data_IF_559832306316
#
_entry.id   IF_559832306316
#
_cell.length_a   1.000
_cell.length_b   1.000
_cell.length_c   1.000
_cell.angle_alpha   90.00
_cell.angle_beta   90.00
_cell.angle_gamma   90.00
#
_symmetry.space_group_name_H-M   'P 1'
#
loop_
_entity.id
_entity.type
_entity.pdbx_description
1 polymer ?
#
# COMPACT_ATOMS: atom_id res chain seq x y z
N UNK A 1 -5.98 1.98 -59.48
CA UNK A 1 -4.97 1.92 -60.32
C UNK A 1 -4.19 0.86 -59.63
N UNK A 2 -4.72 -0.28 -59.83
CA UNK A 2 -4.09 -1.70 -60.88
C UNK A 2 -2.90 -2.07 -60.06
N UNK A 3 -2.38 -3.03 -60.49
CA UNK A 3 -2.85 -4.93 -60.18
C UNK A 3 -1.87 -5.67 -60.24
N UNK A 4 -2.21 -6.73 -59.36
CA UNK A 4 -1.86 -7.84 -59.57
C UNK A 4 -0.90 -8.83 -60.31
N UNK A 5 -0.08 -9.45 -59.72
CA UNK A 5 -0.05 -10.73 -60.77
C UNK A 5 0.78 -12.39 -60.13
N UNK A 6 0.45 -13.33 -60.58
CA UNK A 6 -0.04 -14.52 -59.84
C UNK A 6 1.32 -15.13 -60.06
N UNK A 7 2.39 -16.35 -59.74
CA UNK A 7 2.46 -17.39 -60.27
C UNK A 7 3.25 -18.58 -59.73
N UNK A 8 2.36 -19.41 -59.73
CA UNK A 8 2.49 -21.02 -59.75
C UNK A 8 4.14 -21.40 -60.35
N UNK A 9 4.02 -23.19 -60.04
CA UNK A 9 4.47 -23.73 -60.89
C UNK A 9 4.65 -24.65 -59.70
N UNK A 10 4.13 -26.39 -60.13
CA UNK A 10 4.29 -27.53 -59.74
C UNK A 10 5.49 -28.63 -60.31
N UNK A 11 5.66 -29.61 -60.07
CA UNK A 11 5.76 -30.83 -60.43
C UNK A 11 7.20 -31.16 -60.96
N UNK A 12 7.87 -32.30 -60.83
CA UNK A 12 8.01 -33.44 -61.02
C UNK A 12 8.72 -34.43 -60.26
N UNK A 13 8.21 -35.75 -60.25
CA UNK A 13 8.77 -37.20 -60.25
C UNK A 13 9.97 -37.61 -60.53
N UNK A 14 10.77 -38.48 -59.66
CA UNK A 14 9.99 -39.91 -59.47
C UNK A 14 11.42 -40.82 -58.96
N UNK A 15 10.66 -41.19 -58.29
CA UNK A 15 11.39 -42.99 -58.27
C UNK A 15 12.99 -43.73 -58.16
N UNK A 16 13.15 -44.28 -56.94
CA UNK A 16 13.65 -45.29 -57.44
C UNK A 16 13.60 -46.26 -55.86
N UNK A 17 13.05 -47.48 -56.15
CA UNK A 17 13.24 -48.74 -55.10
C UNK A 17 14.14 -49.39 -54.65
N UNK A 18 14.23 -49.63 -53.24
CA UNK A 18 14.41 -50.81 -53.02
C UNK A 18 16.02 -51.26 -51.86
N UNK A 19 15.31 -51.53 -50.64
CA UNK A 19 15.75 -52.59 -50.09
C UNK A 19 16.28 -52.10 -48.66
N UNK A 20 16.12 -51.50 -47.66
CA UNK A 20 16.57 -51.88 -46.02
C UNK A 20 15.58 -51.79 -45.13
N UNK A 21 14.58 -52.43 -45.55
CA UNK A 21 13.11 -52.44 -44.28
C UNK A 21 13.53 -53.59 -43.01
N UNK A 22 14.54 -54.51 -42.81
CA UNK A 22 14.50 -55.14 -41.62
C UNK A 22 15.56 -54.65 -40.69
N UNK A 23 16.61 -53.92 -40.97
CA UNK A 23 17.69 -53.23 -39.43
C UNK A 23 17.00 -51.92 -38.89
N UNK A 24 15.80 -51.25 -39.28
CA UNK A 24 14.93 -50.07 -38.63
C UNK A 24 14.08 -49.98 -37.55
N UNK A 25 13.59 -51.64 -37.63
CA UNK A 25 12.27 -51.91 -37.11
C UNK A 25 13.00 -52.48 -35.64
N UNK A 26 13.98 -52.96 -35.32
CA UNK A 26 14.30 -53.16 -33.81
C UNK A 26 15.15 -52.42 -33.14
N UNK A 27 15.43 -50.91 -33.52
CA UNK A 27 15.81 -50.14 -33.36
C UNK A 27 15.10 -49.12 -32.94
N UNK A 28 13.92 -49.05 -33.65
CA UNK A 28 12.82 -48.08 -33.48
C UNK A 28 11.50 -48.62 -32.17
N UNK A 29 12.12 -50.20 -31.78
CA UNK A 29 10.59 -50.63 -30.66
C UNK A 29 12.15 -50.54 -29.33
N UNK A 30 13.08 -50.90 -28.98
CA UNK A 30 14.14 -49.96 -28.44
C UNK A 30 13.90 -48.30 -28.02
N UNK A 31 13.95 -47.75 -29.20
CA UNK A 31 13.63 -45.93 -28.28
C UNK A 31 12.09 -46.26 -28.14
N UNK A 32 11.27 -46.74 -28.47
CA UNK A 32 9.97 -46.47 -28.18
C UNK A 32 9.62 -46.78 -26.74
N UNK A 33 10.17 -48.12 -26.21
CA UNK A 33 10.29 -48.52 -24.76
C UNK A 33 11.09 -47.74 -23.53
N UNK A 34 12.43 -47.28 -24.18
CA UNK A 34 13.02 -45.95 -23.32
C UNK A 34 12.19 -44.62 -23.49
N UNK A 35 11.42 -44.04 -23.92
CA UNK A 35 10.54 -42.80 -23.94
C UNK A 35 9.82 -42.94 -23.31
N UNK A 36 8.79 -44.30 -23.69
CA UNK A 36 7.68 -44.44 -22.40
C UNK A 36 8.14 -44.62 -20.80
N UNK A 37 9.21 -45.34 -20.78
CA UNK A 37 9.74 -45.02 -19.51
C UNK A 37 10.08 -44.07 -18.91
N UNK A 38 10.48 -43.27 -19.83
CA UNK A 38 10.83 -41.48 -19.34
C UNK A 38 9.96 -40.87 -18.88
N UNK A 39 8.63 -40.60 -20.05
CA UNK A 39 7.40 -40.26 -19.83
C UNK A 39 6.53 -40.08 -18.59
N UNK A 40 6.99 -41.82 -18.43
CA UNK A 40 6.05 -42.32 -16.55
C UNK A 40 6.84 -41.98 -15.58
N UNK A 41 8.19 -41.82 -15.60
CA UNK A 41 8.70 -41.18 -14.74
C UNK A 41 8.80 -39.51 -14.00
N UNK A 42 8.55 -39.09 -15.61
CA UNK A 42 8.49 -37.39 -15.65
C UNK A 42 6.84 -37.33 -15.03
N UNK A 43 5.92 -37.75 -15.47
CA UNK A 43 4.60 -37.79 -14.88
C UNK A 43 4.35 -38.26 -13.62
N UNK A 44 5.07 -39.43 -13.24
CA UNK A 44 5.22 -39.72 -12.05
C UNK A 44 5.45 -38.62 -10.61
N UNK A 45 6.91 -37.68 -11.93
CA UNK A 45 7.58 -36.63 -10.43
C UNK A 45 6.03 -35.07 -10.72
N UNK A 46 5.33 -35.08 -11.09
CA UNK A 46 4.54 -33.95 -11.68
C UNK A 46 3.30 -34.42 -10.71
N UNK A 47 3.16 -36.02 -10.64
CA UNK A 47 2.34 -36.00 -9.64
C UNK A 47 2.48 -35.76 -8.12
N UNK A 48 3.93 -35.49 -7.68
CA UNK A 48 4.12 -35.27 -5.69
C UNK A 48 4.36 -34.10 -5.71
N UNK A 49 4.16 -33.40 -6.63
CA UNK A 49 4.51 -31.86 -6.82
C UNK A 49 2.93 -31.54 -6.01
N UNK A 50 2.82 -31.55 -4.73
CA UNK A 50 1.52 -31.40 -3.87
C UNK A 50 1.81 -30.12 -4.13
N UNK A 51 -0.09 -29.58 -4.50
CA UNK A 51 -0.35 -28.37 -4.49
C UNK A 51 0.38 -27.86 -2.45
N UNK A 52 1.13 -27.53 -3.07
CA UNK A 52 1.30 -26.45 -1.13
C UNK A 52 0.51 -25.29 -1.54
N UNK A 53 -1.25 -25.58 -1.64
CA UNK A 53 -1.95 -24.81 -0.67
C UNK A 53 -1.61 -24.36 0.33
N UNK A 54 -0.91 -22.53 -0.41
CA UNK A 54 -0.61 -21.47 0.88
C UNK A 54 -1.51 -21.58 1.67
N UNK A 55 -1.14 -22.31 3.09
CA UNK A 55 -1.69 -21.35 4.31
C UNK A 55 -2.07 -20.37 4.22
N UNK A 56 -3.05 -19.80 4.16
CA UNK A 56 -3.14 -18.36 4.34
C UNK A 56 -2.43 -18.42 5.89
N UNK A 57 -1.18 -17.40 5.57
CA UNK A 57 -0.70 -17.10 7.05
C UNK A 57 -1.72 -16.25 7.61
N UNK A 58 -2.22 -16.93 8.92
CA UNK A 58 -2.81 -16.15 9.71
C UNK A 58 -2.07 -14.56 9.99
N UNK A 59 -2.38 -13.68 9.44
CA UNK A 59 -1.76 -12.45 9.91
C UNK A 59 -2.46 -12.35 11.23
N UNK A 60 -1.66 -12.79 12.47
CA UNK A 60 -1.73 -11.90 13.70
C UNK A 60 -2.54 -10.72 13.89
N UNK A 61 -3.13 -10.10 14.73
CA UNK A 61 -3.65 -8.83 14.95
C UNK A 61 -2.52 -8.26 15.75
N UNK A 62 -2.04 -6.98 15.66
CA UNK A 62 -0.99 -6.54 16.22
C UNK A 62 -1.60 -5.04 16.70
N UNK A 63 -1.05 -5.06 17.95
CA UNK A 63 -1.76 -3.37 18.07
C UNK A 63 -0.02 -3.11 19.01
N UNK A 64 -0.73 -1.47 19.40
CA UNK A 64 1.66 -1.04 19.63
C UNK A 64 1.82 -1.78 21.25
N UNK A 65 1.12 -3.03 21.47
CA UNK A 65 2.05 -3.92 22.28
C UNK A 65 3.34 -4.20 21.91
N UNK A 66 3.26 -4.76 20.25
CA UNK A 66 4.55 -5.02 19.80
C UNK A 66 5.68 -3.90 20.00
N UNK A 67 5.53 -3.09 20.40
CA UNK A 67 6.44 -1.93 20.71
C UNK A 67 7.10 -1.28 19.04
N UNK A 68 8.18 -0.35 19.40
CA UNK A 68 8.08 -0.15 18.00
C UNK A 68 8.41 -0.64 17.23
N UNK A 69 8.05 -0.58 15.97
CA UNK A 69 8.32 -1.11 14.77
C UNK A 69 9.60 -1.26 13.81
N UNK A 70 10.06 -1.93 13.32
CA UNK A 70 11.49 -1.61 12.12
C UNK A 70 10.75 -2.28 10.81
N UNK A 71 11.69 -2.12 9.90
CA UNK A 71 11.82 -2.88 8.89
C UNK A 71 12.58 -3.98 8.54
N UNK A 72 12.69 -5.09 7.50
CA UNK A 72 13.15 -5.72 7.80
C UNK A 72 13.09 -6.90 6.45
N UNK A 73 13.80 -6.25 5.67
CA UNK A 73 13.77 -7.16 4.12
C UNK A 73 12.07 -5.81 3.56
N UNK A 74 11.38 -6.25 2.93
CA UNK A 74 10.23 -5.76 2.07
C UNK A 74 9.04 -5.53 3.50
N UNK A 75 9.65 -6.32 4.92
CA UNK A 75 8.30 -6.28 6.01
C UNK A 75 8.27 -5.04 7.07
N UNK A 76 7.37 -4.86 7.64
CA UNK A 76 7.28 -3.92 9.03
C UNK A 76 7.34 -5.41 9.99
N UNK A 77 8.34 -5.25 10.99
CA UNK A 77 8.81 -6.35 11.94
C UNK A 77 8.52 -5.87 13.32
N UNK A 78 8.38 -6.17 14.45
CA UNK A 78 8.31 -6.22 15.83
C UNK A 78 9.71 -6.47 16.35
N UNK A 79 9.81 -6.04 17.40
CA UNK A 79 11.46 -6.15 18.13
C UNK A 79 11.58 -7.81 18.01
N UNK A 80 10.85 -8.65 18.12
CA UNK A 80 11.06 -10.35 17.72
C UNK A 80 11.56 -10.60 16.80
N UNK A 81 11.12 -9.67 15.50
CA UNK A 81 10.85 -9.93 14.30
C UNK A 81 10.00 -10.53 13.65
N UNK A 82 8.76 -10.83 14.23
CA UNK A 82 7.65 -10.91 13.95
C UNK A 82 6.32 -9.81 12.91
N UNK A 83 6.36 -10.66 11.91
CA UNK A 83 5.62 -9.75 11.01
C UNK A 83 4.91 -9.30 11.30
N UNK A 84 4.33 -7.53 10.84
CA UNK A 84 3.48 -6.88 11.40
C UNK A 84 2.74 -6.42 10.51
N UNK A 85 1.40 -6.56 10.23
CA UNK A 85 0.49 -5.57 8.81
C UNK A 85 -0.11 -4.82 10.09
N UNK A 86 0.04 -3.33 9.40
CA UNK A 86 -1.07 -2.57 9.91
C UNK A 86 -2.09 -1.90 9.06
N UNK A 87 -2.95 -1.99 9.62
CA UNK A 87 -4.62 -1.52 8.95
C UNK A 87 -5.71 -0.69 9.53
N UNK A 88 -5.56 0.33 9.15
CA UNK A 88 -6.75 1.24 9.65
C UNK A 88 -7.48 2.61 9.00
N UNK A 89 -7.69 3.45 9.50
CA UNK A 89 -7.89 4.48 8.37
C UNK A 89 -7.51 5.53 8.62
N UNK A 90 -7.41 6.80 7.36
CA UNK A 90 -6.84 8.13 7.51
C UNK A 90 -7.98 8.90 8.42
N UNK A 91 -7.42 10.29 8.59
CA UNK A 91 -8.50 11.25 9.06
C UNK A 91 -8.83 11.60 7.36
N UNK A 92 -9.89 12.34 7.35
CA UNK A 92 -9.58 13.56 6.20
C UNK A 92 -8.41 14.62 6.61
N UNK A 93 -8.20 15.85 5.54
CA UNK A 93 -7.64 16.80 6.62
C UNK A 93 -7.74 17.37 7.89
N UNK A 94 -6.78 17.92 8.45
CA UNK A 94 -7.04 17.99 9.96
C UNK A 94 -7.50 19.43 10.10
N UNK A 95 -7.15 20.06 9.60
CA UNK A 95 -8.18 21.46 8.89
C UNK A 95 -9.35 21.72 8.77
N UNK A 96 -10.17 20.70 8.37
CA UNK A 96 -11.35 20.36 7.93
C UNK A 96 -12.26 19.20 8.90
N UNK A 97 -11.68 18.67 9.24
CA UNK A 97 -12.19 17.88 10.33
C UNK A 97 -11.34 16.89 11.20
N UNK A 98 -11.00 18.24 11.85
CA UNK A 98 -10.62 18.18 13.41
C UNK A 98 -10.78 17.38 14.37
N UNK A 99 -12.57 17.36 14.47
CA UNK A 99 -13.45 16.68 15.16
C UNK A 99 -12.95 15.21 15.56
N UNK A 100 -13.05 14.56 14.64
CA UNK A 100 -12.63 13.25 14.35
C UNK A 100 -11.60 12.83 15.08
N UNK A 101 -10.16 13.79 15.77
CA UNK A 101 -9.19 13.61 16.41
C UNK A 101 -9.90 13.44 18.00
N UNK A 102 -10.65 12.67 18.86
CA UNK A 102 -11.28 12.50 19.55
C UNK A 102 -11.02 10.87 20.17
N UNK A 103 -11.01 11.06 21.59
CA UNK A 103 -11.22 9.94 22.66
C UNK A 103 -11.87 8.84 21.91
N UNK A 104 -13.04 8.96 22.02
CA UNK A 104 -14.20 8.32 22.16
C UNK A 104 -14.62 8.04 20.37
N UNK A 105 -14.00 8.29 19.44
CA UNK A 105 -13.80 7.94 18.14
C UNK A 105 -12.13 7.16 18.38
N UNK A 106 -11.12 7.58 18.50
CA UNK A 106 -10.14 6.50 18.36
C UNK A 106 -10.65 5.11 18.89
N UNK A 107 -11.16 5.05 20.50
CA UNK A 107 -11.33 4.26 21.04
C UNK A 107 -12.48 3.04 19.79
N UNK A 108 -13.62 3.74 19.37
CA UNK A 108 -14.36 2.83 18.73
C UNK A 108 -13.41 2.29 17.47
N UNK A 109 -12.62 3.18 16.69
CA UNK A 109 -11.93 2.40 15.84
C UNK A 109 -10.92 1.15 16.18
N UNK A 110 -10.40 1.20 17.06
CA UNK A 110 -9.71 0.16 18.07
C UNK A 110 -10.84 -0.76 18.16
N UNK A 111 -11.23 -0.94 18.94
CA UNK A 111 -12.14 -1.63 20.30
C UNK A 111 -13.54 -2.75 18.91
N UNK A 112 -13.99 -1.74 17.80
CA UNK A 112 -14.96 -2.04 17.71
C UNK A 112 -14.84 -2.34 16.16
N UNK A 113 -13.68 -2.00 15.59
CA UNK A 113 -13.66 -1.58 14.09
C UNK A 113 -12.16 -2.72 14.01
N UNK A 114 -12.04 -2.94 14.60
CA UNK A 114 -10.46 -3.52 15.05
C UNK A 114 -9.01 -3.20 13.75
N UNK A 115 -8.87 -1.63 14.05
CA UNK A 115 -7.98 -0.62 13.38
C UNK A 115 -7.00 -0.59 14.22
N UNK A 116 -5.84 -1.11 14.12
CA UNK A 116 -4.12 -0.85 14.71
C UNK A 116 -3.49 0.36 14.19
N UNK A 117 -4.15 0.83 13.28
CA UNK A 117 -3.14 2.47 12.92
C UNK A 117 -3.93 3.25 13.00
N UNK A 118 -3.99 4.97 12.90
CA UNK A 118 -4.54 6.21 12.31
C UNK A 118 -3.47 6.58 11.49
N UNK A 119 -3.77 7.27 10.51
CA UNK A 119 -3.34 8.32 9.83
C UNK A 119 -3.62 10.09 9.94
N UNK A 120 -2.99 10.89 10.26
CA UNK A 120 -3.05 12.22 10.59
C UNK A 120 -2.82 13.08 9.10
N UNK A 121 -3.56 13.47 8.46
CA UNK A 121 -3.42 14.12 7.18
C UNK A 121 -3.32 15.35 7.36
N UNK A 122 -1.89 16.01 7.60
CA UNK A 122 -1.75 17.40 7.82
C UNK A 122 -1.62 17.80 6.49
N UNK A 123 -2.27 18.79 5.63
CA UNK A 123 -2.53 19.03 4.94
C UNK A 123 -1.40 20.54 4.14
N UNK A 124 -0.82 20.66 3.28
CA UNK A 124 0.20 21.36 3.33
C UNK A 124 0.11 23.21 2.64
N UNK A 125 -0.63 22.93 1.78
CA UNK A 125 -1.23 24.32 0.69
C UNK A 125 -2.71 24.56 0.60
N UNK A 126 -3.36 23.47 0.92
CA UNK A 126 -4.82 23.76 1.13
C UNK A 126 -5.42 24.39 2.19
N UNK A 127 -7.00 24.27 2.18
CA UNK A 127 -7.68 25.52 3.14
C UNK A 127 -7.18 25.07 4.60
N UNK A 128 -6.26 26.13 4.87
CA UNK A 128 -5.87 25.98 6.58
C UNK A 128 -4.77 24.81 6.97
N UNK A 129 -4.05 24.78 5.14
CA UNK A 129 -3.17 24.43 5.26
C UNK A 129 -1.56 24.36 6.11
N UNK A 130 -0.96 23.57 6.37
CA UNK A 130 0.56 23.99 7.24
C UNK A 130 1.20 25.33 7.05
N UNK A 131 1.35 25.54 5.53
CA UNK A 131 1.78 25.98 4.50
C UNK A 131 1.07 27.15 4.17
N UNK A 132 -0.32 27.17 4.02
CA UNK A 132 -0.91 28.39 3.68
C UNK A 132 -1.81 28.91 4.47
N UNK A 133 -1.30 28.69 5.88
CA UNK A 133 -2.31 28.64 7.06
C UNK A 133 -1.46 29.55 7.91
N UNK A 134 -1.91 30.69 9.37
CA UNK A 134 -1.33 31.45 9.77
C UNK A 134 -0.32 30.87 10.44
N UNK A 135 0.55 31.16 11.34
CA UNK A 135 1.40 31.44 12.82
C UNK A 135 0.40 30.25 14.11
N UNK A 136 -0.94 30.72 14.02
CA UNK A 136 -2.05 30.25 15.04
C UNK A 136 -2.19 28.50 14.57
N UNK A 137 -2.64 28.64 13.12
CA UNK A 137 -3.14 27.38 12.65
C UNK A 137 -1.90 26.43 12.40
N UNK A 138 -0.85 26.81 12.26
CA UNK A 138 0.74 25.81 12.20
C UNK A 138 0.51 25.51 13.76
N UNK A 139 0.34 26.18 14.94
CA UNK A 139 0.78 26.00 16.10
C UNK A 139 -0.98 25.06 16.51
N UNK A 140 -1.61 25.62 15.87
CA UNK A 140 -2.95 24.23 16.44
C UNK A 140 -2.86 23.06 16.16
N UNK A 141 -2.59 22.50 14.41
CA UNK A 141 -2.35 21.46 14.00
C UNK A 141 -1.22 20.71 14.27
N UNK A 142 -0.55 21.71 15.16
CA UNK A 142 0.91 20.82 15.98
C UNK A 142 0.46 20.04 17.07
N UNK A 143 -0.61 21.15 18.04
CA UNK A 143 -1.17 20.35 18.86
C UNK A 143 -1.85 18.73 18.97
N UNK A 144 -2.87 19.34 17.68
CA UNK A 144 -3.90 18.27 17.24
C UNK A 144 -2.86 17.05 16.99
N UNK A 145 -2.36 17.06 16.25
CA UNK A 145 -1.61 15.85 15.87
C UNK A 145 -0.75 14.91 17.27
N UNK A 146 0.01 16.05 17.71
CA UNK A 146 0.47 15.64 19.13
C UNK A 146 -0.42 14.74 19.95
N UNK A 147 -1.85 15.90 19.95
CA UNK A 147 -3.09 14.91 20.82
C UNK A 147 -3.51 13.62 20.12
N UNK A 148 -3.47 13.30 18.95
CA UNK A 148 -3.85 12.21 18.03
C UNK A 148 -2.64 11.37 18.22
N UNK A 149 -1.14 11.43 18.74
CA UNK A 149 -0.87 10.37 18.57
C UNK A 149 -1.05 10.11 20.31
N UNK A 150 -1.03 10.91 21.17
CA UNK A 150 -1.19 10.11 22.50
C UNK A 150 -2.63 9.54 22.82
N UNK A 151 -3.55 9.73 22.08
CA UNK A 151 -4.78 8.98 21.78
C UNK A 151 -4.63 7.67 20.97
N UNK A 152 -3.95 7.87 19.88
CA UNK A 152 -3.21 6.35 19.08
C UNK A 152 -2.66 5.61 20.27
N UNK A 153 -1.80 5.91 20.97
CA UNK A 153 -1.17 5.07 21.83
C UNK A 153 -2.04 4.74 23.24
N UNK A 154 -2.81 5.69 23.47
CA UNK A 154 -3.96 5.37 24.67
C UNK A 154 -5.03 4.33 24.57
N UNK A 155 -5.13 4.02 22.98
CA UNK A 155 -6.14 3.15 22.50
C UNK A 155 -4.83 2.17 21.62
N UNK A 156 -4.35 1.95 22.28
CA UNK A 156 -3.25 0.60 21.61
C UNK A 156 -3.23 0.82 20.41
N UNK A 157 -3.48 1.82 19.61
CA UNK A 157 -2.56 2.08 18.17
C UNK A 157 -1.56 2.52 17.46
N UNK A 158 -0.70 2.14 16.34
CA UNK A 158 0.12 3.17 15.97
C UNK A 158 -0.67 4.53 15.08
N UNK A 159 0.26 5.38 14.50
CA UNK A 159 -0.21 6.41 14.10
C UNK A 159 0.74 6.89 13.12
N UNK A 160 0.28 7.04 11.76
CA UNK A 160 1.07 8.15 11.06
C UNK A 160 1.00 9.39 11.05
N UNK A 161 2.12 10.02 11.27
CA UNK A 161 2.24 11.55 11.10
C UNK A 161 2.27 12.11 9.58
N UNK A 162 1.55 12.69 8.57
CA UNK A 162 1.53 12.60 7.46
C UNK A 162 1.74 14.48 6.79
N UNK A 163 2.45 14.78 6.64
CA UNK A 163 3.33 15.46 5.73
C UNK A 163 2.27 15.65 4.13
N UNK A 164 0.98 16.16 4.57
CA UNK A 164 0.11 15.55 3.12
C UNK A 164 0.04 16.93 1.81
N UNK A 165 1.43 16.92 1.08
CA UNK A 165 0.93 17.46 0.33
C UNK A 165 0.30 16.77 -1.52
N UNK A 166 -0.22 17.76 -2.29
CA UNK A 166 -1.09 17.51 -3.22
C UNK A 166 -1.28 18.99 -3.97
N UNK A 167 -1.81 19.69 -3.77
CA UNK A 167 -1.68 20.81 -4.99
C UNK A 167 -0.31 21.38 -4.95
N UNK A 168 0.90 21.77 -3.90
CA UNK A 168 2.45 21.85 -4.12
C UNK A 168 2.90 21.07 -5.21
N UNK A 169 2.32 19.87 -4.98
CA UNK A 169 2.81 18.59 -5.94
C UNK A 169 4.21 18.00 -6.26
N UNK A 170 5.07 19.37 -5.52
CA UNK A 170 6.85 18.71 -5.45
C UNK A 170 7.16 18.80 -4.18
N UNK A 171 7.47 18.17 -3.89
CA UNK A 171 7.78 17.89 -1.97
C UNK A 171 8.90 19.64 -1.66
N UNK A 172 9.66 19.84 -2.97
CA UNK A 172 10.47 20.57 -2.77
C UNK A 172 10.16 22.05 -2.08
N UNK A 173 8.89 21.97 -2.50
CA UNK A 173 8.28 23.56 -2.51
C UNK A 173 8.12 24.09 -1.21
N UNK A 174 8.08 23.32 -0.24
CA UNK A 174 7.93 23.32 1.06
C UNK A 174 8.74 22.84 2.15
N UNK A 175 9.65 22.56 1.58
CA UNK A 175 11.09 22.14 2.05
C UNK A 175 11.52 22.41 3.18
N UNK A 176 11.81 23.53 3.36
CA UNK A 176 11.83 24.14 4.51
C UNK A 176 11.18 23.95 5.94
N UNK A 177 9.92 24.32 5.41
CA UNK A 177 9.08 24.26 6.57
C UNK A 177 8.46 22.61 7.10
N UNK A 178 8.80 22.02 6.29
CA UNK A 178 8.68 20.32 6.18
C UNK A 178 10.00 20.09 7.01
N UNK A 179 11.05 20.44 6.74
CA UNK A 179 12.42 20.14 8.07
C UNK A 179 12.00 20.48 9.28
N UNK A 180 11.26 22.31 9.37
CA UNK A 180 11.15 22.32 10.32
C UNK A 180 10.40 21.85 11.09
N UNK A 181 9.14 21.25 10.74
CA UNK A 181 8.29 20.73 11.14
C UNK A 181 8.73 19.06 11.89
N UNK A 182 8.95 18.71 11.35
CA UNK A 182 9.70 17.23 11.36
C UNK A 182 10.80 17.21 12.27
N UNK A 183 11.87 18.68 12.13
CA UNK A 183 12.71 18.65 13.47
C UNK A 183 12.09 18.68 14.98
N UNK A 184 10.79 19.64 14.87
CA UNK A 184 10.07 19.50 16.02
C UNK A 184 9.66 18.69 16.74
N UNK A 185 8.78 17.84 15.96
CA UNK A 185 8.10 16.66 15.58
C UNK A 185 8.97 15.53 16.38
N UNK A 186 9.78 15.11 15.64
CA UNK A 186 10.88 14.52 15.87
C UNK A 186 11.43 14.14 17.15
N UNK A 187 11.68 15.56 17.57
CA UNK A 187 11.87 15.79 18.69
C UNK A 187 11.06 15.50 19.85
N UNK A 188 9.82 15.75 19.71
CA UNK A 188 9.04 16.10 20.84
C UNK A 188 8.33 14.70 20.83
N UNK A 189 8.29 13.72 19.61
CA UNK A 189 8.02 12.69 19.91
C UNK A 189 8.74 11.26 20.32
N UNK A 190 10.00 10.95 20.31
CA UNK A 190 11.08 10.61 20.29
C UNK A 190 10.53 9.41 21.28
N UNK A 191 9.86 9.68 22.37
CA UNK A 191 10.00 8.73 23.15
C UNK A 191 8.34 8.18 22.69
N UNK A 192 7.44 8.15 21.83
CA UNK A 192 6.35 7.25 21.39
C UNK A 192 6.70 6.24 20.68
N UNK A 193 6.22 4.72 20.55
CA UNK A 193 6.71 3.81 19.84
C UNK A 193 5.92 3.68 18.78
N UNK A 194 4.83 4.16 19.01
CA UNK A 194 3.59 4.08 17.77
C UNK A 194 3.57 4.80 16.65
N UNK A 195 4.58 5.83 16.72
CA UNK A 195 4.71 7.04 15.36
C UNK A 195 5.49 6.54 14.38
N UNK A 196 4.75 6.94 13.82
CA UNK A 196 5.28 6.48 11.82
C UNK A 196 5.44 7.67 11.12
N UNK A 197 6.48 8.62 10.59
CA UNK A 197 6.55 9.41 9.60
C UNK A 197 6.11 9.12 8.21
N UNK A 198 5.16 9.53 7.63
CA UNK A 198 4.95 9.79 6.51
C UNK A 198 5.61 11.85 5.70
N UNK A 199 6.53 11.30 4.92
CA UNK A 199 7.22 12.82 5.10
C UNK A 199 6.78 13.47 3.47
N UNK A 200 5.99 12.83 2.55
CA UNK A 200 5.22 13.45 1.59
C UNK A 200 3.72 12.19 1.18
N UNK A 201 3.02 12.96 1.04
CA UNK A 201 1.89 12.24 0.70
C UNK A 201 1.71 11.96 -0.96
N UNK A 202 1.34 12.71 -1.68
CA UNK A 202 1.52 12.31 -3.06
C UNK A 202 2.01 13.59 -4.10
N UNK A 203 3.32 13.49 -4.15
CA UNK A 203 3.93 13.85 -5.41
C UNK A 203 3.71 13.84 -6.67
N UNK A 204 2.98 14.68 -7.15
CA UNK A 204 2.57 14.45 -8.88
C UNK A 204 3.19 15.93 -9.75
N UNK A 205 2.08 16.71 -10.45
CA UNK A 205 2.54 17.57 -11.61
C UNK A 205 3.54 17.36 -11.98
N UNK A 206 4.64 15.83 -12.86
CA UNK A 206 5.37 15.76 -13.34
C UNK A 206 6.70 15.37 -12.34
N UNK A 207 6.57 15.78 -10.80
CA UNK A 207 7.76 15.60 -9.96
C UNK A 207 8.56 14.47 -9.87
N UNK A 208 9.96 14.17 -10.32
CA UNK A 208 10.78 13.36 -10.77
C UNK A 208 10.86 12.24 -9.64
N UNK A 209 11.40 11.21 -9.22
CA UNK A 209 11.67 10.46 -8.57
C UNK A 209 12.87 10.74 -8.10
N UNK A 210 14.14 11.67 -8.69
CA UNK A 210 14.89 12.09 -8.44
C UNK A 210 14.81 13.53 -7.49
N UNK A 211 13.84 14.40 -7.64
CA UNK A 211 13.64 15.42 -7.00
C UNK A 211 13.22 15.18 -5.41
N UNK A 212 11.72 14.10 -5.47
CA UNK A 212 11.40 13.22 -4.35
C UNK A 212 12.79 12.78 -3.33
N UNK A 213 13.47 11.73 -4.33
CA UNK A 213 14.58 11.72 -3.31
C UNK A 213 15.73 12.55 -2.79
N UNK A 214 16.03 13.44 -3.69
CA UNK A 214 16.88 14.62 -3.00
C UNK A 214 15.75 15.46 -1.42
N UNK A 215 14.53 15.60 -1.95
CA UNK A 215 13.79 16.13 -0.92
C UNK A 215 13.95 15.07 0.94
N UNK A 216 13.49 13.71 0.24
CA UNK A 216 13.68 12.65 1.20
C UNK A 216 14.75 12.51 2.03
N UNK A 217 15.95 12.37 1.48
CA UNK A 217 17.46 12.82 2.04
C UNK A 217 17.78 13.59 3.05
N UNK A 218 16.90 14.75 2.86
CA UNK A 218 16.68 16.23 3.61
C UNK A 218 16.49 16.21 4.73
N UNK A 219 14.52 15.62 4.84
CA UNK A 219 13.92 15.08 5.79
C UNK A 219 14.37 14.29 6.48
N UNK A 220 14.53 13.19 6.26
CA UNK A 220 15.63 11.75 6.93
C UNK A 220 15.89 12.09 7.65
N UNK A 221 16.97 12.99 7.10
CA UNK A 221 18.76 13.58 7.71
C UNK A 221 17.97 13.86 9.13
N UNK A 222 16.98 15.20 8.97
CA UNK A 222 16.58 15.80 10.42
C UNK A 222 15.80 15.14 10.97
N UNK A 223 14.90 14.13 10.34
CA UNK A 223 14.24 12.90 11.43
C UNK A 223 15.24 12.53 12.64
N UNK A 224 16.47 12.37 11.86
CA UNK A 224 17.36 11.00 12.51
C UNK A 224 17.92 11.85 13.12
N UNK A 225 18.47 13.33 12.99
CA UNK A 225 18.64 13.84 14.41
C UNK A 225 18.19 13.54 16.12
N UNK A 226 16.63 13.32 15.57
CA UNK A 226 16.18 12.75 17.20
C UNK A 226 15.57 11.45 17.69
N UNK A 227 15.24 11.31 16.41
CA UNK A 227 14.53 9.58 16.35
C UNK A 227 15.69 8.66 15.17
N UNK A 228 16.76 8.16 15.63
CA UNK A 228 17.58 7.17 14.69
C UNK A 228 16.68 5.72 14.30
N UNK A 229 15.59 5.64 14.66
CA UNK A 229 15.09 4.65 14.66
C UNK A 229 13.57 4.39 14.18
N UNK A 230 13.14 5.98 13.85
CA UNK A 230 11.31 5.79 13.16
C UNK A 230 11.78 5.16 11.78
N UNK A 231 10.49 4.69 11.87
CA UNK A 231 9.87 3.97 10.60
C UNK A 231 9.51 5.40 9.65
N UNK A 232 9.62 5.16 8.58
CA UNK A 232 9.50 6.48 7.88
C UNK A 232 9.16 5.96 6.22
N UNK A 233 7.77 6.35 6.14
CA UNK A 233 7.01 6.61 4.77
C UNK A 233 7.58 7.89 3.60
N UNK A 234 7.81 7.48 2.15
CA UNK A 234 8.10 8.54 1.39
C UNK A 234 7.32 8.00 -0.14
N UNK A 235 6.25 8.85 -0.37
CA UNK A 235 5.25 9.41 -1.53
C UNK A 235 6.56 9.10 -2.63
N UNK A 236 6.21 8.29 -3.49
CA UNK A 236 6.85 7.65 -4.87
C UNK A 236 6.00 9.18 -5.99
N UNK A 237 6.42 9.26 -6.93
CA UNK A 237 5.69 10.38 -8.37
C UNK A 237 4.67 9.44 -9.00
N UNK A 238 3.88 10.22 -9.28
CA UNK A 238 2.37 10.28 -9.75
C UNK A 238 1.54 9.72 -8.70
N UNK A 239 1.26 10.34 -7.87
CA UNK A 239 0.00 10.46 -6.66
C UNK A 239 0.51 9.08 -5.90
N UNK A 240 2.20 9.00 -6.07
CA UNK A 240 2.58 7.43 -5.17
C UNK A 240 2.24 6.29 -5.49
N UNK A 241 2.27 6.22 -6.91
CA UNK A 241 1.64 5.03 -7.86
C UNK A 241 3.34 4.15 -8.58
N UNK A 242 4.40 5.03 -8.48
CA UNK A 242 5.32 4.49 -9.55
C UNK A 242 6.13 4.38 -8.36
N UNK A 243 5.72 3.00 -7.89
CA UNK A 243 6.95 2.22 -6.88
C UNK A 243 8.18 1.56 -7.26
N UNK A 244 7.90 1.60 -8.85
CA UNK A 244 8.83 0.89 -9.42
C UNK A 244 10.55 1.64 -9.95
N UNK A 245 9.90 3.24 -9.88
CA UNK A 245 11.03 4.05 -10.61
C UNK A 245 11.96 4.04 -8.57
N UNK A 246 11.05 4.05 -7.51
CA UNK A 246 11.74 3.91 -6.16
C UNK A 246 12.76 2.80 -6.14
N UNK A 247 11.80 1.31 -6.81
CA UNK A 247 12.44 0.00 -6.87
C UNK A 247 14.16 -0.18 -7.56
N UNK A 248 13.72 0.59 -9.05
CA UNK A 248 14.77 1.02 -9.21
C UNK A 248 16.26 1.58 -8.53
N UNK A 249 15.66 2.62 -8.36
CA UNK A 249 17.03 2.99 -7.46
C UNK A 249 16.65 4.16 -5.95
N UNK A 250 16.12 2.97 -5.10
CA UNK A 250 15.76 3.25 -3.14
C UNK A 250 16.43 4.02 -2.51
N UNK A 251 16.03 4.55 -1.61
CA UNK A 251 17.01 5.71 -0.74
C UNK A 251 17.70 4.75 0.12
N UNK A 252 19.45 4.64 0.27
CA UNK A 252 20.16 4.41 1.47
C UNK A 252 19.72 4.63 2.77
N UNK A 253 20.01 3.61 3.65
CA UNK A 253 19.30 3.67 5.16
C UNK A 253 18.17 2.91 5.65
N UNK A 254 18.50 2.65 7.13
CA UNK A 254 17.63 1.73 7.80
C UNK A 254 15.60 2.16 7.86
N UNK A 255 14.80 1.62 8.00
CA UNK A 255 13.41 2.07 8.36
C UNK A 255 13.17 3.17 7.30
N UNK A 256 12.56 2.65 6.21
CA UNK A 256 12.69 3.25 5.04
C UNK A 256 11.66 2.43 4.25
N UNK A 257 10.35 3.02 4.15
CA UNK A 257 9.33 2.54 3.38
C UNK A 257 8.78 3.29 2.10
N UNK A 258 8.41 2.56 1.02
CA UNK A 258 7.83 3.81 0.33
C UNK A 258 5.84 3.79 0.13
N UNK A 259 5.21 4.59 -0.20
CA UNK A 259 4.26 4.65 -0.60
C UNK A 259 3.41 4.33 -1.80
N UNK A 260 2.41 3.97 -1.79
CA UNK A 260 2.10 2.90 -2.76
C UNK A 260 0.56 4.03 -2.70
N UNK A 261 -0.50 4.40 -3.62
CA UNK A 261 -1.68 4.65 -2.90
C UNK A 261 -2.38 3.80 -4.06
N UNK A 262 -3.69 3.70 -4.50
CA UNK A 262 -5.26 3.68 -5.04
C UNK A 262 -6.36 3.69 -5.05
N UNK A 263 -7.25 3.92 -6.10
CA UNK A 263 -8.62 3.86 -5.70
C UNK A 263 -9.23 2.61 -6.64
N UNK A 264 -9.54 1.61 -5.79
CA UNK A 264 -10.42 0.68 -6.48
C UNK A 264 -10.71 0.79 -8.04
N UNK A 265 -11.57 1.45 -7.86
CA UNK A 265 -12.31 1.49 -8.87
C UNK A 265 -11.45 2.13 -10.58
N UNK A 266 -10.80 2.78 -9.76
CA UNK A 266 -9.87 3.34 -11.40
C UNK A 266 -8.61 2.18 -11.34
N UNK A 267 -7.68 2.06 -9.97
CA UNK A 267 -6.47 1.09 -10.59
C UNK A 267 -6.82 -0.01 -9.99
N UNK A 268 -6.44 -1.00 -10.99
CA UNK A 268 -6.35 -2.55 -11.76
C UNK A 268 -5.68 -3.30 -11.35
N UNK A 269 -5.42 -4.41 -12.04
CA UNK A 269 -3.95 -5.17 -11.88
C UNK A 269 -2.82 -4.75 -12.66
N UNK A 270 -3.29 -3.45 -13.36
CA UNK A 270 -1.89 -3.30 -13.80
C UNK A 270 -0.75 -2.67 -12.49
N UNK A 271 -1.86 -2.03 -11.88
CA UNK A 271 -1.27 -1.09 -10.32
C UNK A 271 -1.02 -2.30 -9.23
N UNK A 272 -1.67 -3.16 -9.52
CA UNK A 272 -1.50 -4.14 -8.37
C UNK A 272 0.07 -5.05 -8.84
N UNK A 273 0.07 -5.58 -9.78
CA UNK A 273 1.20 -5.82 -11.11
C UNK A 273 2.39 -4.84 -10.03
N UNK A 274 2.27 -3.75 -10.62
CA UNK A 274 3.56 -2.53 -10.54
C UNK A 274 4.22 -2.75 -8.59
N UNK A 275 3.19 -2.78 -7.90
CA UNK A 275 3.47 -3.24 -6.38
C UNK A 275 4.47 -5.16 -6.14
N UNK A 276 3.56 -5.62 -6.60
CA UNK A 276 4.16 -6.78 -6.54
C UNK A 276 5.59 -7.15 -6.68
N UNK A 277 5.27 -6.24 -8.38
CA UNK A 277 7.13 -6.05 -8.79
C UNK A 277 8.10 -5.63 -8.04
N UNK A 278 7.35 -4.24 -7.21
CA UNK A 278 8.57 -3.48 -7.01
C UNK A 278 9.02 -4.41 -5.25
N UNK A 279 7.87 -4.79 -4.38
CA UNK A 279 7.71 -5.67 -3.61
C UNK A 279 8.77 -7.06 -4.17
N UNK A 280 8.83 -8.00 -4.80
CA UNK A 280 9.81 -8.70 -5.56
C UNK A 280 11.31 -8.59 -5.71
N UNK A 281 11.23 -7.20 -6.09
CA UNK A 281 12.94 -6.47 -6.41
C UNK A 281 13.58 -6.36 -4.50
N UNK A 282 13.14 -6.14 -3.73
CA UNK A 282 13.08 -5.75 -2.51
C UNK A 282 12.93 -4.62 -2.03
N UNK A 283 11.70 -3.92 -2.14
CA UNK A 283 11.23 -2.40 -1.93
C UNK A 283 10.40 -2.77 -0.90
N UNK A 284 10.56 -2.14 0.65
CA UNK A 284 9.55 -2.43 1.45
C UNK A 284 8.09 -1.24 0.94
N UNK A 285 6.97 -1.63 1.11
CA UNK A 285 6.38 -1.18 0.03
C UNK A 285 4.94 -1.07 2.09
N UNK A 286 4.30 0.33 1.66
CA UNK A 286 3.20 0.55 2.46
C UNK A 286 2.18 1.43 2.02
N UNK A 287 1.19 0.80 1.77
CA UNK A 287 -0.24 1.54 1.01
C UNK A 287 -0.77 2.48 2.34
N UNK A 288 -0.43 3.38 2.39
CA UNK A 288 -0.83 4.50 3.29
C UNK A 288 -1.94 5.40 3.12
N UNK A 289 -2.57 5.21 1.77
CA UNK A 289 -3.83 5.64 1.57
C UNK A 289 -4.48 4.84 0.29
N UNK A 290 -5.65 4.17 0.30
CA UNK A 290 -6.37 3.51 -0.53
C UNK A 290 -8.12 4.15 -0.27
N UNK A 291 -8.84 4.24 -1.87
CA UNK A 291 -10.26 4.11 -1.39
C UNK A 291 -11.03 3.11 -2.73
N UNK A 292 -12.18 2.81 -1.72
CA UNK A 292 -12.54 1.63 -2.66
C UNK A 292 -13.78 2.31 -3.90
N UNK A 293 -14.09 3.92 -4.24
CA UNK A 293 -13.88 4.83 -5.19
C UNK A 293 -13.21 4.55 -6.51
N UNK A 294 -13.67 5.50 -7.49
CA UNK A 294 -13.00 6.33 -8.51
C UNK A 294 -11.36 6.79 -7.78
N UNK A 295 -10.94 7.46 -8.56
CA UNK A 295 -9.33 8.30 -8.15
C UNK A 295 -10.38 9.82 -8.07
N UNK A 296 -10.98 10.29 -8.27
CA UNK A 296 -11.65 11.40 -8.02
C UNK A 296 -11.96 11.84 -6.29
N UNK A 297 -12.11 10.23 -5.59
CA UNK A 297 -12.74 10.72 -4.39
C UNK A 297 -14.23 10.49 -4.21
N UNK A 298 -14.87 10.68 -4.81
CA UNK A 298 -16.42 10.97 -5.63
C UNK A 298 -17.51 10.59 -5.98
N UNK A 299 -16.44 9.13 -6.60
CA UNK A 299 -17.39 8.25 -8.08
C UNK A 299 -17.77 6.92 -7.35
N UNK A 300 -17.92 6.29 -8.42
CA UNK A 300 -18.31 4.97 -8.61
C UNK A 300 -17.52 4.01 -7.02
N UNK A 301 -18.32 3.40 -6.85
CA UNK A 301 -17.42 2.21 -5.69
C UNK A 301 -17.42 0.52 -6.64
N UNK A 302 -16.37 0.56 -6.14
CA UNK A 302 -15.91 -1.24 -6.65
C UNK A 302 -15.14 -2.00 -5.47
N UNK A 303 -16.41 -2.75 -4.85
CA UNK A 303 -15.87 -3.46 -3.47
C UNK A 303 -15.57 -4.43 -4.24
N UNK A 304 -15.64 -5.17 -5.15
CA UNK A 304 -14.79 -6.12 -5.56
C UNK A 304 -13.58 -6.47 -6.20
N UNK A 305 -12.76 -5.21 -7.02
CA UNK A 305 -11.75 -4.70 -6.55
C UNK A 305 -10.44 -4.70 -5.30
N UNK A 306 -11.59 -3.83 -4.32
CA UNK A 306 -11.07 -3.37 -3.72
C UNK A 306 -11.31 -5.17 -2.99
N UNK A 307 -11.12 -6.03 -2.30
CA UNK A 307 -11.65 -7.31 -2.50
C UNK A 307 -10.10 -7.63 -2.62
N UNK A 308 -9.90 -7.71 -3.77
CA UNK A 308 -8.40 -8.55 -4.80
C UNK A 308 -7.40 -7.48 -4.66
N UNK A 309 -7.59 -6.09 -4.19
CA UNK A 309 -6.36 -5.20 -3.52
C UNK A 309 -5.58 -6.00 -2.04
N UNK A 310 -7.42 -6.06 -1.09
CA UNK A 310 -7.06 -6.88 -0.07
C UNK A 310 -6.46 -8.09 0.02
N UNK A 311 -7.02 -8.68 -0.87
CA UNK A 311 -6.31 -10.11 -0.83
C UNK A 311 -4.60 -9.58 -1.01
N UNK A 312 -4.34 -9.66 -2.28
CA UNK A 312 -2.96 -9.09 -2.68
C UNK A 312 -2.00 -8.16 -1.29
N UNK A 313 -2.92 -7.17 -0.58
CA UNK A 313 -1.83 -6.98 0.37
C UNK A 313 -1.87 -7.48 1.79
N UNK A 314 -2.33 -8.93 1.66
CA UNK A 314 -2.14 -9.68 3.21
C UNK A 314 -1.37 -11.03 2.26
N UNK A 315 -1.48 -11.09 1.23
CA UNK A 315 -0.58 -12.22 0.44
C UNK A 315 0.91 -11.63 0.33
N UNK A 316 0.82 -10.52 0.45
CA UNK A 316 2.21 -9.89 0.53
C UNK A 316 2.62 -9.15 1.80
N UNK A 317 2.01 -9.01 2.87
CA UNK A 317 1.70 -8.46 4.31
C UNK A 317 2.02 -7.05 4.22
N UNK A 318 1.62 -6.79 2.92
CA UNK A 318 1.62 -4.87 2.95
C UNK A 318 0.66 -4.42 4.24
N UNK A 319 0.90 -3.38 4.43
CA UNK A 319 -0.05 -2.86 5.89
C UNK A 319 -0.64 -1.60 4.65
N UNK A 320 -1.88 -1.54 4.92
CA UNK A 320 -3.03 -0.67 4.36
C UNK A 320 -3.76 0.39 4.95
N UNK A 321 -3.88 1.53 4.55
CA UNK A 321 -4.61 2.76 5.20
C UNK A 321 -5.72 3.31 4.68
N UNK A 322 -7.16 3.48 5.03
CA UNK A 322 -8.46 3.41 3.81
C UNK A 322 -8.27 5.47 4.21
N UNK A 323 -8.43 5.90 3.26
CA UNK A 323 -9.18 6.88 3.31
C UNK A 323 -10.70 7.36 2.89
N UNK A 324 -11.57 7.91 3.64
CA UNK A 324 -10.97 8.74 4.65
C UNK A 324 -11.97 9.04 5.89
N UNK A 325 -11.71 8.90 6.97
CA UNK A 325 -12.61 9.60 8.23
C UNK A 325 -12.90 10.50 8.33
N UNK A 326 -14.37 10.86 7.80
CA UNK A 326 -14.85 12.13 7.60
C UNK A 326 -16.37 11.87 7.10
N UNK A 327 -17.26 12.83 7.10
CA UNK A 327 -18.68 13.22 6.70
C UNK A 327 -18.54 14.05 5.74
N UNK A 328 -17.82 14.04 4.87
CA UNK A 328 -17.79 14.73 3.52
C UNK A 328 -18.67 14.16 2.55
N UNK A 329 -19.39 15.24 1.98
CA UNK A 329 -20.07 14.93 0.73
C UNK A 329 -19.48 14.21 -0.47
N UNK A 330 -18.69 12.96 -0.24
CA UNK A 330 -18.17 12.22 -1.14
C UNK A 330 -17.93 10.92 -1.17
N UNK A 331 -17.68 9.88 -2.26
CA UNK A 331 -17.81 8.26 -2.27
C UNK A 331 -16.80 7.70 -0.91
N UNK A 332 -15.62 8.63 -0.90
CA UNK A 332 -14.55 7.97 0.06
C UNK A 332 -14.58 8.35 1.27
N UNK A 333 -15.85 8.95 2.05
CA UNK A 333 -16.32 9.26 2.86
C UNK A 333 -16.57 8.21 3.89
N UNK A 334 -16.00 7.94 4.91
CA UNK A 334 -16.60 6.36 5.52
C UNK A 334 -18.16 6.75 6.39
N UNK A 335 -18.21 8.27 6.98
CA UNK A 335 -19.42 8.48 7.62
C UNK A 335 -20.11 9.33 6.70
N UNK A 336 -21.62 9.32 6.46
CA UNK A 336 -22.28 9.19 5.77
C UNK A 336 -22.42 10.61 6.12
N UNK A 337 -22.71 11.55 4.81
CA UNK A 337 -22.68 13.41 5.14
C UNK A 337 -24.12 13.85 5.97
N UNK A 338 -24.88 13.25 5.69
CA UNK A 338 -26.09 13.44 7.13
C UNK A 338 -26.02 12.72 8.56
N UNK A 339 -24.77 12.08 8.86
CA UNK A 339 -24.36 12.28 10.39
C UNK A 339 -23.56 13.35 10.70
N UNK A 340 -24.25 13.61 11.86
CA UNK A 340 -23.24 14.78 12.66
C UNK A 340 -22.42 14.43 14.21
N UNK A 341 -22.49 13.08 14.09
CA UNK A 341 -21.85 12.38 14.74
C UNK A 341 -20.03 12.22 14.46
N UNK A 342 -19.28 12.79 16.21
CA UNK A 342 -18.02 12.53 15.57
C UNK A 342 -17.14 11.02 16.94
N UNK A 343 -17.95 10.69 16.90
CA UNK A 343 -18.03 8.86 17.94
C UNK A 343 -19.38 8.19 18.24
N UNK A 344 -19.24 7.11 18.11
CA UNK A 344 -20.75 6.36 18.61
C UNK A 344 -21.39 5.88 17.75
N UNK A 345 -20.23 5.55 16.30
CA UNK A 345 -20.74 5.49 15.08
C UNK A 345 -22.18 4.10 15.01
N UNK A 346 -23.19 4.16 14.73
CA UNK A 346 -23.85 2.86 14.04
C UNK A 346 -23.68 2.47 12.99
N UNK A 347 -23.73 0.90 12.23
CA UNK A 347 -23.21 0.39 11.03
C UNK A 347 -24.69 1.78 10.02
N UNK A 348 -25.43 2.11 10.57
CA UNK A 348 -26.60 2.84 9.29
C UNK A 348 -25.89 4.40 9.73
N UNK A 349 -24.81 4.69 10.35
CA UNK A 349 -24.14 6.20 10.35
C UNK A 349 -23.60 6.03 8.86
N UNK A 350 -23.00 4.91 8.42
CA UNK A 350 -21.56 4.54 7.59
C UNK A 350 -22.15 4.91 6.27
N UNK A 351 -21.05 5.17 5.39
CA UNK A 351 -21.37 5.13 3.96
C UNK A 351 -21.17 3.71 3.70
N UNK A 352 -21.37 3.65 1.97
CA UNK A 352 -21.29 2.67 1.43
C UNK A 352 -19.89 2.17 1.52
N UNK A 353 -18.81 2.98 1.28
CA UNK A 353 -17.50 2.72 1.61
C UNK A 353 -17.31 2.39 3.39
N UNK A 354 -17.82 3.10 4.16
CA UNK A 354 -17.31 2.53 5.82
C UNK A 354 -18.31 1.64 6.26
N UNK A 355 -19.43 1.10 5.50
CA UNK A 355 -19.93 -0.28 5.84
C UNK A 355 -19.14 -1.63 5.57
N UNK A 356 -18.55 -1.28 3.89
CA UNK A 356 -17.62 -2.22 3.48
C UNK A 356 -16.11 -2.64 4.27
N UNK A 357 -15.20 -1.14 4.60
CA UNK A 357 -14.28 -1.06 5.93
C UNK A 357 -14.60 -1.62 6.92
N UNK A 358 -15.52 -1.44 7.68
CA UNK A 358 -16.18 -1.56 8.72
C UNK A 358 -16.07 -3.15 8.77
N UNK A 359 -16.64 -3.96 7.78
CA UNK A 359 -17.34 -5.30 8.05
C UNK A 359 -15.50 -5.91 7.72
N UNK A 360 -14.76 -5.64 6.74
CA UNK A 360 -13.32 -6.01 6.32
C UNK A 360 -12.53 -6.03 7.53
N UNK A 361 -12.28 -4.62 7.97
CA UNK A 361 -11.43 -4.59 9.46
C UNK A 361 -12.09 -5.60 10.39
N UNK A 362 -12.93 -5.58 10.59
CA UNK A 362 -13.24 -6.72 11.56
C UNK A 362 -13.19 -8.09 11.33
N UNK A 363 -13.52 -8.58 9.95
CA UNK A 363 -12.62 -9.50 10.18
C UNK A 363 -11.45 -9.96 10.04
N UNK A 364 -10.95 -9.36 9.59
CA UNK A 364 -9.04 -9.21 9.81
C UNK A 364 -8.63 -9.26 11.00
N UNK A 365 -9.36 -8.62 11.71
CA UNK A 365 -9.16 -8.58 13.69
C UNK A 365 -9.90 -9.64 14.29
N UNK A 366 -10.76 -10.78 13.79
CA UNK A 366 -11.11 -12.13 14.14
C UNK A 366 -12.05 -11.36 14.80
N UNK A 367 -12.91 -10.00 15.10
CA UNK A 367 -13.93 -9.45 15.89
C UNK A 367 -15.28 -9.97 15.35
N UNK A 368 -15.38 -10.69 14.15
CA UNK A 368 -16.61 -11.04 13.75
C UNK A 368 -16.52 -12.65 13.77
N UNK A 369 -17.69 -12.65 14.96
CA UNK A 369 -17.87 -14.48 15.23
C UNK A 369 -18.87 -15.31 13.66
#
# INVERSE_FOLDING_TARGET
>A
MLQRSNGTWSRLFASEKGGVEHVFLNKKIKILRGFALVCVLALGLCLTGGLQIAEAKTTTYYDVSAGRLHVKGTKLVDKKGHEVQLRGVSTHGLSWYPQYVNDKCFAQLHDKWGANVVRLAMYTEEYNGYCSGDAKNRSDLKKLIKKGVKLAKKHKMYVIVDWHILSDGNPNSHKKEAKAFFKEMSKELKGYNNVIYEICNEPNNGTSWKEIKSYAKSVISTIRENDKKAVIVVGTPTWSQDVDQAAADPIKGDNIMYALHFYAATHKADLRNKMTAAINKGLPVFVTEYGICDASGNGAIDKKEADRWIQTMDEYGVSYIAWNLSNKQESSSIIKSSCSKVSGFKKSDLSDEGKWLYSMLRKKAGLTK
#
